data_IF_305066133749
#
_entry.id   IF_305066133749
#
_cell.length_a   1.000
_cell.length_b   1.000
_cell.length_c   1.000
_cell.angle_alpha   90.00
_cell.angle_beta   90.00
_cell.angle_gamma   90.00
#
_symmetry.space_group_name_H-M   'P 1'
#
loop_
_entity.id
_entity.type
_entity.pdbx_description
1 polymer ?
#
# COMPACT_ATOMS: atom_id res chain seq x y z
N UNK A 1 -4.27 -15.12 -2.69
CA UNK A 1 -5.31 -15.24 -3.99
C UNK A 1 -6.20 -14.22 -4.09
N UNK A 2 -6.17 -12.56 -5.05
CA UNK A 2 -6.83 -11.54 -4.77
C UNK A 2 -8.17 -12.08 -5.70
N UNK A 3 -9.65 -11.34 -5.41
CA UNK A 3 -10.81 -11.83 -6.66
C UNK A 3 -11.49 -10.41 -6.29
N UNK A 4 -11.57 -9.81 -7.42
CA UNK A 4 -12.00 -8.82 -7.74
C UNK A 4 -13.77 -9.36 -8.14
N UNK A 5 -14.96 -8.89 -7.50
CA UNK A 5 -16.11 -9.68 -7.69
C UNK A 5 -17.50 -8.71 -7.87
N UNK A 6 -18.09 -8.39 -8.52
CA UNK A 6 -19.44 -7.87 -8.66
C UNK A 6 -20.31 -8.02 -7.89
N UNK A 7 -20.56 -7.14 -6.82
CA UNK A 7 -21.42 -7.62 -6.03
C UNK A 7 -22.98 -7.42 -6.82
N UNK A 8 -23.53 -8.31 -6.36
CA UNK A 8 -25.36 -8.20 -6.51
C UNK A 8 -25.89 -7.33 -4.89
N UNK A 9 -26.29 -6.37 -4.43
CA UNK A 9 -27.30 -6.20 -2.96
C UNK A 9 -28.80 -6.80 -3.27
N UNK A 10 -29.21 -7.38 -2.31
CA UNK A 10 -30.37 -7.31 -1.70
C UNK A 10 -30.89 -6.58 -0.11
N UNK A 11 -31.24 -5.94 -0.28
CA UNK A 11 -31.00 -4.44 0.99
C UNK A 11 -32.28 -5.16 2.26
N UNK A 12 -33.25 -5.70 1.15
CA UNK A 12 -34.51 -6.11 2.14
C UNK A 12 -34.24 -7.25 2.72
N UNK A 13 -32.88 -8.11 2.67
CA UNK A 13 -32.56 -9.47 3.69
C UNK A 13 -30.94 -8.87 4.04
N UNK A 14 -30.41 -7.69 3.90
CA UNK A 14 -29.32 -7.01 4.45
C UNK A 14 -28.40 -7.99 3.82
N UNK A 15 -28.58 -8.44 2.72
CA UNK A 15 -27.60 -9.62 2.28
C UNK A 15 -26.88 -8.92 1.12
N UNK A 16 -25.67 -9.69 0.27
CA UNK A 16 -24.47 -9.65 -0.64
C UNK A 16 -24.22 -10.72 -1.09
N UNK A 17 -24.85 -10.70 -2.51
CA UNK A 17 -24.70 -12.08 -3.14
C UNK A 17 -23.74 -11.65 -4.06
N UNK A 18 -22.16 -12.67 -3.92
CA UNK A 18 -21.33 -12.60 -5.55
C UNK A 18 -21.74 -14.12 -6.15
N UNK A 19 -21.16 -13.87 -7.50
CA UNK A 19 -21.25 -15.14 -8.37
C UNK A 19 -19.67 -15.26 -8.53
N UNK A 20 -19.09 -15.79 -7.82
CA UNK A 20 -17.83 -16.25 -8.38
C UNK A 20 -17.47 -17.41 -9.33
N UNK A 21 -16.65 -17.36 -10.02
CA UNK A 21 -16.37 -18.67 -11.26
C UNK A 21 -15.18 -19.87 -10.58
N UNK A 22 -15.27 -20.54 -11.32
CA UNK A 22 -14.41 -22.03 -11.27
C UNK A 22 -13.34 -21.79 -10.39
N UNK A 23 -12.79 -20.43 -10.42
CA UNK A 23 -10.90 -19.85 -10.67
C UNK A 23 -11.20 -19.50 -9.08
N UNK A 24 -12.09 -18.55 -8.85
CA UNK A 24 -12.09 -17.96 -7.75
C UNK A 24 -13.09 -18.56 -6.84
N UNK A 25 -13.91 -19.68 -7.03
CA UNK A 25 -14.69 -20.42 -5.71
C UNK A 25 -13.52 -20.66 -4.15
N UNK A 26 -12.48 -21.14 -4.76
CA UNK A 26 -11.48 -21.88 -3.90
C UNK A 26 -11.32 -20.54 -2.53
N UNK A 27 -11.68 -19.14 -2.96
CA UNK A 27 -11.68 -18.03 -1.50
C UNK A 27 -12.47 -18.03 -0.58
N UNK A 28 -13.26 -18.78 -1.00
CA UNK A 28 -14.56 -18.49 -0.18
C UNK A 28 -15.11 -20.10 0.55
N UNK A 29 -13.64 -21.24 0.12
CA UNK A 29 -13.83 -22.14 1.54
C UNK A 29 -13.04 -21.64 2.30
N UNK A 30 -12.45 -20.55 2.25
CA UNK A 30 -11.51 -20.47 3.66
C UNK A 30 -12.68 -19.79 4.42
N UNK A 31 -12.69 -19.55 6.10
CA UNK A 31 -13.96 -19.74 7.04
C UNK A 31 -14.01 -18.02 6.90
N UNK A 32 -13.38 -17.32 6.53
CA UNK A 32 -13.39 -15.58 6.67
C UNK A 32 -13.02 -14.74 5.15
N UNK A 33 -13.79 -13.66 4.76
CA UNK A 33 -12.86 -13.35 3.69
C UNK A 33 -12.89 -11.15 4.00
N UNK A 34 -11.99 -11.07 3.80
CA UNK A 34 -11.96 -9.54 3.81
C UNK A 34 -12.60 -8.61 2.55
N UNK A 35 -13.61 -7.74 2.98
CA UNK A 35 -13.98 -7.24 1.67
C UNK A 35 -13.75 -6.01 1.52
N UNK A 36 -12.78 -5.40 0.62
CA UNK A 36 -12.82 -4.15 0.72
C UNK A 36 -13.22 -3.39 -0.60
N UNK A 37 -13.61 -1.40 -0.62
CA UNK A 37 -13.92 -0.88 -2.24
C UNK A 37 -13.22 -1.11 -2.76
N UNK A 38 -13.29 -1.62 -4.15
CA UNK A 38 -12.43 -1.36 -5.74
C UNK A 38 -11.52 -0.78 -5.26
N UNK A 39 -10.14 -0.66 -5.73
CA UNK A 39 -9.05 0.51 -5.84
C UNK A 39 -8.98 1.06 -7.17
N UNK A 40 -9.08 2.18 -7.38
CA UNK A 40 -9.09 3.02 -8.67
C UNK A 40 -7.66 2.33 -9.63
N UNK A 41 -6.67 1.47 -9.25
CA UNK A 41 -6.06 0.93 -10.00
C UNK A 41 -6.85 -0.10 -11.56
N UNK A 42 -7.71 -0.88 -10.37
CA UNK A 42 -8.58 -1.48 -10.96
C UNK A 42 -10.04 -1.69 -11.55
N UNK A 43 -10.43 -0.44 -11.42
CA UNK A 43 -11.64 -0.11 -12.49
C UNK A 43 -11.73 -0.66 -13.77
N UNK A 44 -10.51 -0.95 -14.18
CA UNK A 44 -10.82 -1.63 -16.01
C UNK A 44 -10.72 -2.89 -15.84
N UNK A 45 -10.66 -3.60 -14.62
CA UNK A 45 -10.54 -5.01 -14.64
C UNK A 45 -11.76 -5.72 -14.70
N UNK A 46 -12.02 -6.72 -15.53
CA UNK A 46 -13.03 -7.71 -15.55
C UNK A 46 -13.44 -8.13 -13.83
N UNK A 47 -14.73 -8.69 -13.61
CA UNK A 47 -14.76 -9.55 -12.52
C UNK A 47 -14.05 -10.92 -12.69
N UNK A 48 -13.30 -11.66 -11.48
CA UNK A 48 -12.51 -12.98 -11.83
C UNK A 48 -11.34 -12.56 -10.73
N UNK A 49 -10.51 -13.63 -10.99
CA UNK A 49 -9.10 -13.69 -10.33
C UNK A 49 -8.29 -12.45 -10.68
N UNK A 50 -7.58 -11.77 -9.87
CA UNK A 50 -6.98 -10.39 -10.02
C UNK A 50 -5.57 -10.73 -10.63
N UNK A 51 -5.07 -10.99 -12.08
CA UNK A 51 -3.54 -11.52 -12.30
C UNK A 51 -2.46 -10.73 -11.06
N UNK A 52 -1.69 -11.83 -11.12
CA UNK A 52 -0.78 -11.18 -10.42
C UNK A 52 0.41 -10.22 -10.59
N UNK A 53 0.51 -10.13 -11.98
CA UNK A 53 0.99 -8.54 -12.40
C UNK A 53 0.33 -7.25 -11.54
N UNK A 54 -0.58 -7.39 -11.26
CA UNK A 54 -1.63 -6.30 -10.75
C UNK A 54 -1.69 -6.44 -8.92
N UNK A 55 -1.35 -7.61 -8.60
CA UNK A 55 -0.97 -7.49 -7.19
C UNK A 55 0.35 -6.51 -6.70
N UNK A 56 -0.16 -6.10 -5.43
CA UNK A 56 1.11 -4.68 -5.43
C UNK A 56 2.58 -5.90 -4.87
N UNK A 57 3.44 -5.45 -5.97
CA UNK A 57 4.66 -5.75 -5.67
C UNK A 57 5.21 -5.70 -4.66
N UNK A 58 5.02 -4.38 -3.88
CA UNK A 58 5.46 -4.15 -2.70
C UNK A 58 5.51 -5.25 -1.24
N UNK A 59 3.94 -6.13 -1.75
CA UNK A 59 3.42 -7.03 -0.53
C UNK A 59 4.29 -8.31 -0.69
N UNK A 60 5.28 -8.44 -1.76
CA UNK A 60 6.27 -9.45 -2.27
C UNK A 60 7.61 -9.27 -2.04
N UNK A 61 7.79 -10.05 -0.31
CA UNK A 61 8.65 -10.00 -0.16
C UNK A 61 10.49 -10.64 -0.64
N UNK A 62 9.84 -11.79 -1.69
CA UNK A 62 11.15 -11.79 -2.32
C UNK A 62 11.31 -10.89 -3.33
N UNK A 63 10.62 -9.94 -3.16
CA UNK A 63 11.53 -8.70 -4.66
C UNK A 63 11.82 -7.45 -3.52
N UNK A 64 12.24 -7.95 -2.37
CA UNK A 64 12.91 -6.76 -1.72
C UNK A 64 14.18 -6.88 -1.87
N UNK A 65 15.04 -7.85 -2.64
CA UNK A 65 16.75 -7.80 -2.93
C UNK A 65 16.46 -6.84 -3.83
N UNK A 66 15.58 -6.44 -5.24
CA UNK A 66 15.26 -5.74 -6.52
C UNK A 66 15.51 -4.58 -6.12
N UNK A 67 14.02 -4.13 -4.92
CA UNK A 67 14.19 -2.63 -4.63
C UNK A 67 14.80 -2.21 -3.43
N UNK A 68 15.48 -2.98 -2.93
CA UNK A 68 16.76 -2.32 -2.36
C UNK A 68 18.01 -2.31 -3.23
N UNK A 69 18.10 -2.46 -3.86
CA UNK A 69 19.24 -2.81 -5.04
C UNK A 69 20.13 -1.40 -5.12
N UNK A 70 21.03 -0.87 -5.41
CA UNK A 70 21.44 0.86 -5.34
C UNK A 70 21.41 0.81 -6.69
N UNK A 71 21.55 0.20 -7.70
CA UNK A 71 21.03 0.33 -8.96
C UNK A 71 19.85 0.71 -9.90
N UNK A 72 18.91 0.05 -8.98
CA UNK A 72 17.29 0.14 -8.68
C UNK A 72 17.26 1.65 -7.93
N UNK A 73 17.38 1.82 -7.04
CA UNK A 73 17.14 3.24 -6.85
C UNK A 73 18.11 4.35 -7.27
N UNK A 74 19.37 4.44 -7.98
CA UNK A 74 19.45 5.05 -8.63
C UNK A 74 18.45 5.19 -9.74
N UNK A 75 18.31 4.58 -10.54
CA UNK A 75 17.69 4.46 -11.58
C UNK A 75 16.37 5.12 -11.22
N UNK A 76 15.38 5.01 -10.29
CA UNK A 76 14.41 5.61 -10.08
C UNK A 76 14.25 6.81 -9.13
N UNK A 77 15.47 7.77 -9.37
CA UNK A 77 15.74 9.40 -9.06
C UNK A 77 16.39 9.22 -7.68
N UNK A 78 17.33 8.05 -6.87
CA UNK A 78 18.00 8.35 -5.63
C UNK A 78 17.46 9.21 -4.64
N UNK A 79 18.13 9.47 -3.27
CA UNK A 79 17.83 10.03 -2.06
C UNK A 79 17.15 11.11 -2.21
N UNK A 80 17.26 12.17 -3.67
CA UNK A 80 16.74 13.47 -3.74
C UNK A 80 15.54 13.61 -4.02
N UNK A 81 15.20 12.34 -5.26
CA UNK A 81 13.82 12.49 -6.11
C UNK A 81 12.86 12.01 -4.58
N UNK A 82 13.47 10.83 -3.84
CA UNK A 82 12.74 10.41 -2.30
C UNK A 82 12.39 11.90 -1.82
N UNK A 83 13.26 12.13 -1.89
CA UNK A 83 12.99 13.55 -0.50
C UNK A 83 12.31 14.61 -1.01
N UNK A 84 12.27 14.98 -2.16
CA UNK A 84 11.13 15.91 -2.97
C UNK A 84 9.95 15.12 -3.22
N UNK A 85 10.09 13.98 -3.15
CA UNK A 85 8.47 13.34 -3.97
C UNK A 85 7.61 13.29 -2.32
N UNK A 86 8.63 12.65 -1.09
CA UNK A 86 7.88 13.10 0.27
C UNK A 86 7.36 14.32 0.88
N UNK A 87 8.71 15.52 0.85
CA UNK A 87 8.22 16.79 0.77
C UNK A 87 6.46 17.83 0.14
N UNK A 88 6.28 16.63 -0.78
CA UNK A 88 4.81 16.95 -1.78
C UNK A 88 3.60 16.47 -1.49
N UNK A 89 3.76 14.97 -1.22
CA UNK A 89 2.82 13.99 -1.04
C UNK A 89 2.75 13.76 0.77
N UNK A 90 3.63 14.51 1.23
CA UNK A 90 3.43 13.68 2.73
C UNK A 90 3.29 15.10 3.33
N UNK A 91 2.17 15.36 4.71
CA UNK A 91 2.08 16.92 5.19
C UNK A 91 2.51 16.31 6.82
N UNK A 92 2.89 15.05 7.43
CA UNK A 92 2.71 15.09 8.51
C UNK A 92 3.61 13.89 9.41
N UNK A 93 4.37 14.11 10.38
CA UNK A 93 5.22 13.23 10.67
C UNK A 93 4.68 11.70 10.55
N UNK A 94 5.76 11.22 9.88
CA UNK A 94 5.86 9.52 9.97
C UNK A 94 5.87 8.93 11.10
N UNK A 95 6.26 9.13 12.24
CA UNK A 95 6.80 8.02 13.19
C UNK A 95 5.66 8.02 14.21
N UNK A 96 5.09 6.92 14.23
CA UNK A 96 3.89 6.76 14.89
C UNK A 96 3.71 6.87 16.87
N UNK A 97 5.11 6.44 17.17
CA UNK A 97 5.29 6.24 18.64
C UNK A 97 5.71 7.71 19.04
N UNK A 98 5.66 8.92 18.46
CA UNK A 98 6.09 9.37 19.68
C UNK A 98 5.04 10.39 20.50
N UNK A 99 5.08 10.92 21.56
CA UNK A 99 3.95 10.95 22.96
C UNK A 99 3.64 12.26 22.08
N UNK A 100 4.33 12.89 21.51
CA UNK A 100 4.32 14.44 21.06
C UNK A 100 4.87 14.77 19.80
N UNK A 101 3.64 15.70 18.82
CA UNK A 101 4.42 15.42 17.34
C UNK A 101 4.46 17.47 17.35
N UNK A 102 5.83 18.11 16.86
CA UNK A 102 5.69 19.41 16.65
C UNK A 102 4.86 19.65 15.30
N UNK A 103 4.58 20.86 14.89
CA UNK A 103 4.18 21.48 13.58
C UNK A 103 5.01 21.24 12.62
N UNK A 104 6.36 21.48 12.82
CA UNK A 104 7.16 21.94 11.75
C UNK A 104 7.71 20.48 11.42
N UNK A 105 8.19 19.83 10.37
CA UNK A 105 8.71 18.60 9.80
C UNK A 105 9.85 19.10 8.79
N UNK A 106 10.63 17.95 8.92
CA UNK A 106 12.27 17.67 8.23
C UNK A 106 11.95 16.57 7.29
N UNK A 107 12.84 16.42 6.37
CA UNK A 107 13.27 15.01 5.75
C UNK A 107 14.55 14.34 6.71
N UNK A 108 14.32 13.74 7.50
CA UNK A 108 15.20 12.47 8.12
C UNK A 108 15.97 11.68 7.22
N UNK A 109 16.83 11.78 7.42
CA UNK A 109 17.45 10.31 5.80
C UNK A 109 18.18 9.17 6.98
N UNK A 110 18.30 8.23 6.52
CA UNK A 110 18.62 7.11 7.12
C UNK A 110 19.33 5.88 5.90
N UNK A 111 20.21 6.19 5.97
CA UNK A 111 21.14 5.25 4.95
C UNK A 111 20.71 5.33 3.27
N UNK A 112 20.22 4.79 2.33
CA UNK A 112 19.45 5.00 1.41
C UNK A 112 17.82 5.44 1.43
N UNK A 113 17.56 5.39 2.58
CA UNK A 113 15.97 6.11 2.92
C UNK A 113 15.58 7.36 3.60
N UNK A 114 14.48 7.53 3.00
CA UNK A 114 14.05 9.11 4.22
C UNK A 114 13.13 8.59 3.93
N UNK A 115 12.35 9.87 5.19
CA UNK A 115 11.02 10.03 5.94
C UNK A 115 10.64 11.36 6.80
N UNK A 116 9.51 11.58 6.42
CA UNK A 116 9.15 13.01 6.88
C UNK A 116 8.51 12.80 8.59
N UNK A 117 9.89 13.63 9.41
CA UNK A 117 9.53 13.62 10.75
C UNK A 117 9.11 15.48 10.97
N UNK A 118 8.23 15.34 12.31
CA UNK A 118 8.56 16.48 13.04
C UNK A 118 9.93 16.48 13.60
N UNK A 119 9.80 17.85 13.63
CA UNK A 119 10.81 18.34 14.45
C UNK A 119 11.73 17.91 16.08
N UNK A 120 10.35 17.31 16.81
CA UNK A 120 10.77 17.00 18.13
C UNK A 120 10.75 15.29 17.84
N UNK A 121 10.45 14.86 16.83
CA UNK A 121 10.93 12.97 16.43
C UNK A 121 12.13 12.93 15.75
N UNK A 122 12.51 14.00 15.25
CA UNK A 122 13.83 14.01 14.46
C UNK A 122 14.88 14.25 15.23
N UNK A 123 14.71 15.05 16.47
CA UNK A 123 15.78 14.91 17.33
C UNK A 123 16.14 13.96 17.95
N UNK A 124 14.94 12.88 18.61
CA UNK A 124 14.85 11.46 19.09
C UNK A 124 15.36 10.96 18.54
N UNK A 125 15.41 10.69 16.84
CA UNK A 125 15.98 9.38 16.25
C UNK A 125 17.33 9.83 15.43
N UNK A 126 17.91 10.74 15.92
CA UNK A 126 19.15 11.07 15.62
C UNK A 126 20.23 10.36 16.36
#
# INVERSE_FOLDING_TARGET
MRVLLRPVLVPELGLVIVKPGRESMPVFHNTRVLVEPEPKSMRNLPSGVVPAVRQPLVEDKTLLPFFSNARVIRAAGGAGALSDWLLRHIKSCQWPHGDYHHSETVIHRYGTGAMVLCWHCDNQLR
#
